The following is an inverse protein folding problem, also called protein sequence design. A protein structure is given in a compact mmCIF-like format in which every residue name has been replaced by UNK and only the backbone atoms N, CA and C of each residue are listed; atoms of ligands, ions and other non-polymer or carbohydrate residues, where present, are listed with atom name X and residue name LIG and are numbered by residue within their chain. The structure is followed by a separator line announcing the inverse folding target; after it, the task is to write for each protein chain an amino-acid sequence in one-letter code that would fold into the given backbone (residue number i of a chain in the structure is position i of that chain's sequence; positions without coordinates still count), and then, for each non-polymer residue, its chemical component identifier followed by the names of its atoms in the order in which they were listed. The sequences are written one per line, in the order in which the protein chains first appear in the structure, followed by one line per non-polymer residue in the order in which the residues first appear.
data_IF_079755654075
#
_entry.id   IF_079755654075
#
_cell.length_a   1.000
_cell.length_b   1.000
_cell.length_c   1.000
_cell.angle_alpha   90.00
_cell.angle_beta   90.00
_cell.angle_gamma   90.00
#
_symmetry.space_group_name_H-M   'P 1'
#
loop_
_entity.id
_entity.type
_entity.pdbx_description
1 polymer ?
#
# COMPACT_ATOMS: atom_id res chain seq x y z
N UNK A 1 -9.43 3.97 -30.68
CA UNK A 1 -8.86 4.31 -29.33
C UNK A 1 -10.44 5.28 -29.01
N UNK A 2 -10.22 5.63 -27.82
CA UNK A 2 -11.42 6.72 -27.37
C UNK A 2 -10.87 7.73 -27.27
N UNK A 3 -11.16 9.08 -28.01
CA UNK A 3 -10.41 10.15 -27.74
C UNK A 3 -10.25 10.93 -26.39
N UNK A 4 -11.94 10.78 -26.06
CA UNK A 4 -11.94 11.73 -24.26
C UNK A 4 -11.38 11.20 -23.34
N UNK A 5 -10.98 9.80 -23.73
CA UNK A 5 -10.31 9.24 -22.00
C UNK A 5 -8.74 9.63 -22.75
N UNK A 6 -7.85 9.92 -23.45
CA UNK A 6 -6.74 10.16 -24.46
C UNK A 6 -6.07 11.11 -23.61
N UNK A 7 -4.97 11.03 -23.31
CA UNK A 7 -4.02 12.22 -22.91
C UNK A 7 -2.90 12.57 -23.74
N UNK A 8 -2.32 13.27 -24.44
CA UNK A 8 -0.83 13.26 -25.16
C UNK A 8 -0.24 14.73 -24.67
N UNK A 9 0.88 14.50 -24.42
CA UNK A 9 2.15 15.44 -24.35
C UNK A 9 1.95 15.91 -23.03
N UNK A 10 1.57 15.77 -21.96
CA UNK A 10 1.09 15.80 -20.74
C UNK A 10 2.10 15.36 -19.37
N UNK A 11 2.70 16.57 -19.02
CA UNK A 11 3.42 16.41 -17.62
C UNK A 11 3.16 15.59 -16.78
N UNK A 12 1.84 15.04 -16.51
CA UNK A 12 1.53 14.35 -15.54
C UNK A 12 0.17 13.56 -16.09
N UNK A 13 -0.35 12.74 -15.55
CA UNK A 13 -0.97 11.49 -16.25
C UNK A 13 -1.65 10.63 -15.18
N UNK A 14 -3.03 10.07 -15.08
CA UNK A 14 -3.37 8.94 -14.74
C UNK A 14 -3.24 8.12 -15.47
N UNK A 15 -2.45 6.84 -14.86
CA UNK A 15 -2.60 5.64 -15.85
C UNK A 15 -2.58 4.66 -14.51
N UNK A 16 -3.01 4.01 -15.40
CA UNK A 16 -3.55 2.16 -14.45
C UNK A 16 -4.09 2.45 -13.24
N UNK A 17 -4.76 3.53 -12.83
CA UNK A 17 -5.27 4.50 -11.41
C UNK A 17 -4.07 4.90 -10.46
N UNK A 18 -2.90 4.95 -11.17
CA UNK A 18 -1.92 5.92 -10.22
C UNK A 18 -1.55 7.12 -11.08
N UNK A 19 -0.58 7.86 -10.40
CA UNK A 19 -0.48 9.21 -11.00
C UNK A 19 0.82 9.12 -11.23
N UNK A 20 1.02 9.06 -12.91
CA UNK A 20 2.44 8.91 -13.20
C UNK A 20 3.25 10.87 -13.70
N UNK A 21 4.12 11.27 -13.11
CA UNK A 21 4.92 12.50 -13.46
C UNK A 21 5.85 11.93 -13.88
N UNK A 22 6.95 12.83 -14.00
CA UNK A 22 8.50 13.31 -14.16
C UNK A 22 9.20 12.57 -13.01
N UNK A 23 8.55 12.83 -11.99
CA UNK A 23 9.42 12.70 -10.51
C UNK A 23 9.28 10.88 -9.98
N UNK A 24 8.15 10.30 -10.80
CA UNK A 24 7.97 9.38 -10.76
C UNK A 24 6.27 8.46 -10.47
N UNK A 25 5.80 7.72 -9.99
CA UNK A 25 4.87 7.13 -10.23
C UNK A 25 4.04 7.41 -8.39
N UNK A 26 3.11 8.10 -8.20
CA UNK A 26 2.49 8.29 -7.14
C UNK A 26 1.06 7.28 -7.02
N UNK A 27 0.69 7.47 -5.37
CA UNK A 27 -0.99 6.96 -5.35
C UNK A 27 -1.38 7.89 -5.52
N UNK A 28 -2.99 7.63 -6.28
CA UNK A 28 -3.84 8.94 -6.41
C UNK A 28 -4.61 9.33 -4.96
N UNK A 29 -4.56 10.82 -4.58
CA UNK A 29 -4.50 11.39 -2.81
C UNK A 29 -6.17 10.67 -2.85
N UNK A 30 -7.00 10.49 -3.54
CA UNK A 30 -8.68 10.18 -3.68
C UNK A 30 -8.41 8.44 -3.11
N UNK A 31 -7.52 7.72 -3.54
CA UNK A 31 -7.61 5.95 -2.96
C UNK A 31 -6.94 6.34 -1.67
N UNK A 32 -5.92 7.29 -1.21
CA UNK A 32 -5.30 7.66 0.65
C UNK A 32 -6.75 8.08 0.78
N UNK A 33 -7.37 8.89 0.64
CA UNK A 33 -7.94 9.45 1.27
C UNK A 33 -9.49 8.52 1.70
N UNK A 34 -9.35 7.58 0.82
CA UNK A 34 -11.02 6.57 0.81
C UNK A 34 -10.26 5.45 2.25
N UNK A 35 -9.12 5.21 2.15
CA UNK A 35 -8.52 4.25 3.46
C UNK A 35 -8.68 5.16 4.23
N UNK A 36 -8.24 6.11 4.78
CA UNK A 36 -8.28 7.13 5.85
C UNK A 36 -9.56 7.28 6.25
N UNK A 37 -10.59 7.51 5.71
CA UNK A 37 -11.68 7.14 6.07
C UNK A 37 -12.65 6.29 6.40
N UNK A 38 -11.62 5.74 6.34
CA UNK A 38 -12.18 3.93 6.52
C UNK A 38 -12.80 3.71 8.13
N UNK A 39 -13.72 3.41 8.67
CA UNK A 39 -14.18 2.77 9.82
C UNK A 39 -12.79 1.90 10.49
N UNK A 40 -13.09 1.49 11.74
CA UNK A 40 -12.53 0.14 11.89
C UNK A 40 -13.72 -1.22 11.53
N UNK A 41 -12.72 -2.09 10.73
CA UNK A 41 -13.48 -3.11 10.56
C UNK A 41 -14.72 -3.90 11.63
N UNK A 42 -15.65 -4.03 11.27
CA UNK A 42 -16.64 -4.77 12.46
C UNK A 42 -16.48 -6.04 11.95
N UNK A 43 -15.98 -6.96 11.05
CA UNK A 43 -16.09 -8.37 10.63
C UNK A 43 -15.18 -8.92 9.82
N UNK A 44 -14.67 -9.80 9.65
CA UNK A 44 -14.12 -10.71 8.95
C UNK A 44 -14.21 -10.25 7.48
N UNK A 45 -15.46 -9.86 6.74
CA UNK A 45 -15.67 -9.25 5.34
C UNK A 45 -15.00 -8.01 5.55
N UNK A 46 -14.92 -7.05 6.31
CA UNK A 46 -14.37 -5.99 6.48
C UNK A 46 -13.19 -5.85 6.41
N UNK A 47 -12.59 -6.99 7.37
CA UNK A 47 -11.12 -6.72 7.54
C UNK A 47 -10.24 -7.42 5.99
N UNK A 48 -10.66 -8.43 5.33
CA UNK A 48 -10.95 -8.74 3.85
C UNK A 48 -10.69 -7.70 3.36
N UNK A 49 -11.71 -7.19 2.50
CA UNK A 49 -11.70 -5.66 2.22
C UNK A 49 -10.72 -4.95 2.04
N UNK A 50 -10.41 -4.56 3.49
CA UNK A 50 -9.25 -3.53 3.88
C UNK A 50 -7.73 -4.25 3.08
N UNK A 51 -7.42 -5.08 3.78
CA UNK A 51 -6.07 -5.81 3.35
C UNK A 51 -5.89 -6.00 1.85
N UNK A 52 -7.15 -6.24 1.14
CA UNK A 52 -7.25 -6.15 -0.33
C UNK A 52 -7.35 -4.97 -0.79
N UNK A 53 -7.75 -3.88 -0.35
CA UNK A 53 -7.32 -2.14 -1.00
C UNK A 53 -6.28 -1.99 -0.61
N UNK A 54 -5.25 -2.72 0.43
CA UNK A 54 -3.82 -2.31 0.80
C UNK A 54 -2.78 -3.13 -0.26
N UNK A 55 -3.40 -4.75 -0.42
CA UNK A 55 -2.36 -5.17 -1.25
C UNK A 55 -2.45 -4.66 -2.55
N UNK A 56 -3.66 -3.87 -2.75
CA UNK A 56 -3.45 -3.05 -4.33
C UNK A 56 -2.26 -1.96 -3.91
N UNK A 57 -1.64 -1.07 -2.60
CA UNK A 57 -1.02 -0.36 -2.56
C UNK A 57 0.06 -1.09 -2.54
N UNK A 58 0.34 -2.11 -1.82
CA UNK A 58 1.58 -3.02 -1.85
C UNK A 58 3.04 -2.22 -2.02
N UNK A 59 2.88 -2.07 -3.30
CA UNK A 59 5.11 -1.73 -3.58
C UNK A 59 4.75 -0.19 -2.93
N UNK A 60 3.69 0.65 -2.49
CA UNK A 60 3.94 1.82 -1.76
C UNK A 60 4.24 1.67 -0.29
N UNK A 61 3.96 0.09 -0.17
CA UNK A 61 3.88 -0.02 1.45
C UNK A 61 5.33 -0.89 1.80
N UNK A 62 6.14 -0.21 2.88
CA UNK A 62 7.01 -1.04 3.56
C UNK A 62 6.54 -2.24 4.30
N UNK A 63 6.99 -3.73 4.13
CA UNK A 63 6.62 -4.55 4.82
C UNK A 63 5.50 -4.86 5.31
N UNK A 64 4.01 -4.48 4.09
CA UNK A 64 3.09 -4.61 4.42
C UNK A 64 2.25 -6.01 4.91
N UNK A 65 3.11 -6.93 4.90
CA UNK A 65 3.06 -8.58 5.74
C UNK A 65 3.19 -7.97 6.73
N UNK A 66 4.41 -7.67 7.44
CA UNK A 66 4.50 -7.03 8.84
C UNK A 66 3.34 -6.39 9.61
N UNK A 67 3.11 -5.43 8.98
CA UNK A 67 1.90 -4.78 9.49
C UNK A 67 0.99 -5.15 9.55
N UNK A 68 0.17 -6.29 8.81
CA UNK A 68 -0.78 -6.48 8.64
C UNK A 68 -0.86 -7.89 9.57
N UNK A 69 -0.05 -8.13 10.17
CA UNK A 69 0.32 -9.36 10.86
C UNK A 69 -0.16 -9.52 12.22
N UNK A 70 -0.79 -8.55 13.09
CA UNK A 70 -1.53 -8.36 14.17
C UNK A 70 -2.69 -8.70 13.85
N UNK A 71 -3.48 -8.76 12.40
CA UNK A 71 -4.59 -9.41 12.03
C UNK A 71 -5.03 -10.29 11.76
N UNK A 72 -3.86 -11.16 11.66
CA UNK A 72 -3.62 -12.84 11.03
C UNK A 72 -4.56 -13.80 12.37
N UNK A 73 -4.48 -13.30 13.12
CA UNK A 73 -5.76 -14.03 14.47
C UNK A 73 -7.11 -13.97 14.26
N UNK A 74 -7.93 -12.88 13.98
CA UNK A 74 -9.12 -12.10 13.17
C UNK A 74 -9.30 -13.02 11.96
N UNK A 75 -8.71 -13.38 11.37
CA UNK A 75 -8.54 -14.41 9.84
C UNK A 75 -8.88 -15.61 10.39
N UNK A 76 -8.30 -16.19 11.25
CA UNK A 76 -8.22 -17.93 11.56
C UNK A 76 -10.01 -18.34 11.33
N UNK A 77 -10.55 -19.38 11.06
CA UNK A 77 -11.60 -20.21 10.89
C UNK A 77 -11.89 -19.94 12.96
N UNK A 78 -13.05 -20.11 13.10
CA UNK A 78 -13.68 -20.31 14.51
C UNK A 78 -13.37 -19.42 15.46
N UNK A 79 -12.38 -18.25 14.94
CA UNK A 79 -12.34 -16.83 16.00
C UNK A 79 -13.64 -15.90 15.68
N UNK A 80 -13.69 -15.79 16.74
CA UNK A 80 -14.58 -14.58 17.39
C UNK A 80 -14.23 -13.52 16.68
N UNK A 81 -15.01 -12.43 15.72
CA UNK A 81 -14.30 -11.13 15.58
C UNK A 81 -14.46 -10.02 16.69
N UNK A 82 -13.51 -10.04 17.30
CA UNK A 82 -13.24 -8.57 18.36
C UNK A 82 -12.19 -7.92 17.88
N UNK A 83 -12.69 -6.64 17.92
CA UNK A 83 -11.44 -5.59 17.92
C UNK A 83 -11.27 -4.86 19.10
N UNK A 84 -10.11 -5.07 18.74
CA UNK A 84 -8.95 -4.56 20.31
C UNK A 84 -8.28 -3.28 20.15
N UNK A 85 -7.69 -3.32 20.91
CA UNK A 85 -6.55 -1.90 21.01
C UNK A 85 -5.52 -2.40 20.18
N UNK A 86 -5.00 -3.55 20.39
CA UNK A 86 -4.06 -3.90 19.27
C UNK A 86 -4.06 -3.25 17.90
N UNK A 87 -5.19 -4.09 17.39
CA UNK A 87 -5.71 -3.99 16.36
C UNK A 87 -6.09 -2.69 15.56
N UNK A 88 -6.66 -1.89 16.66
CA UNK A 88 -7.33 -0.65 16.51
C UNK A 88 -5.33 0.17 16.15
N UNK A 89 -4.32 -0.30 16.60
CA UNK A 89 -3.06 0.74 17.07
C UNK A 89 -2.63 0.79 15.43
N UNK A 90 -2.60 -1.07 14.81
CA UNK A 90 -2.06 -2.15 13.54
C UNK A 90 -2.81 -0.59 12.67
N UNK A 91 -4.55 -0.33 12.38
CA UNK A 91 -4.88 0.03 11.69
C UNK A 91 -4.44 1.83 11.72
N UNK A 92 -4.41 2.56 12.63
CA UNK A 92 -4.09 3.78 12.63
C UNK A 92 -2.51 3.69 12.36
N UNK A 93 -1.50 3.04 12.81
CA UNK A 93 -0.25 2.88 12.14
C UNK A 93 -0.10 2.95 10.42
N UNK A 94 -0.80 1.86 10.04
CA UNK A 94 -1.13 2.13 8.60
C UNK A 94 -1.70 2.70 7.68
N UNK A 95 -2.65 3.63 8.26
CA UNK A 95 -2.86 5.11 7.93
C UNK A 95 -2.47 5.98 8.56
N UNK A 96 -1.36 6.05 8.79
CA UNK A 96 -0.42 6.82 9.58
C UNK A 96 0.87 7.09 8.43
N UNK A 97 1.50 5.71 8.08
CA UNK A 97 2.33 5.74 6.86
C UNK A 97 1.42 6.23 5.35
N UNK A 98 0.26 5.81 5.31
CA UNK A 98 -0.06 6.59 3.93
C UNK A 98 -0.67 7.29 3.91
N UNK A 99 -0.45 8.39 4.96
CA UNK A 99 -0.35 9.95 4.95
C UNK A 99 0.91 10.90 4.36
N UNK A 100 2.10 9.77 4.35
CA UNK A 100 3.21 10.07 3.49
C UNK A 100 3.89 9.22 2.68
N UNK A 101 2.96 8.04 1.26
CA UNK A 101 3.45 7.31 0.62
C UNK A 101 4.88 7.74 0.35
N UNK A 102 5.82 6.72 -0.21
CA UNK A 102 6.80 7.52 -1.24
C UNK A 102 6.11 7.51 -2.21
N UNK A 103 7.33 7.70 -3.28
CA UNK A 103 7.12 7.98 -5.12
C UNK A 103 8.15 7.15 -5.33
N UNK A 104 7.63 6.54 -6.14
CA UNK A 104 8.21 4.81 -7.02
C UNK A 104 8.94 5.52 -8.11
N UNK A 105 10.19 5.32 -8.54
CA UNK A 105 11.14 5.85 -9.48
C UNK A 105 11.36 4.73 -10.34
N UNK A 106 11.17 4.72 -11.73
CA UNK A 106 11.45 3.73 -12.59
C UNK A 106 13.12 3.63 -12.86
N UNK A 107 13.50 2.40 -12.60
CA UNK A 107 14.80 1.92 -12.39
C UNK A 107 15.68 2.52 -13.87
N UNK A 108 16.50 3.20 -13.19
CA UNK A 108 17.76 3.52 -14.98
C UNK A 108 18.50 2.08 -15.19
N UNK A 109 18.24 1.70 -16.47
CA UNK A 109 19.06 0.94 -17.46
C UNK A 109 20.59 0.77 -16.54
N UNK A 110 20.98 -0.14 -16.84
CA UNK A 110 22.15 -0.34 -16.52
C UNK A 110 23.12 0.09 -15.34
N UNK A 111 22.30 0.74 -14.25
CA UNK A 111 22.78 0.98 -12.76
C UNK A 111 22.20 -0.24 -11.81
N UNK A 112 23.34 -0.72 -11.61
CA UNK A 112 22.92 -2.03 -10.16
C UNK A 112 21.56 -1.41 -9.80
N UNK A 113 20.75 -2.71 -8.91
CA UNK A 113 19.53 -2.61 -8.24
C UNK A 113 20.14 -2.99 -6.60
N UNK A 114 19.81 -2.35 -5.93
CA UNK A 114 20.38 -2.86 -4.22
C UNK A 114 19.01 -3.63 -3.92
N UNK A 115 18.86 -4.39 -3.35
CA UNK A 115 17.49 -5.15 -2.46
C UNK A 115 18.18 -4.97 -1.01
N UNK A 116 17.23 -4.16 -0.19
CA UNK A 116 17.17 -4.34 1.21
C UNK A 116 15.92 -5.52 1.61
N UNK A 117 16.92 -6.62 2.13
CA UNK A 117 15.86 -7.70 2.99
C UNK A 117 15.88 -7.48 4.69
N UNK A 118 14.58 -7.38 5.00
CA UNK A 118 14.50 -7.27 6.06
C UNK A 118 13.47 -8.34 6.88
N UNK A 119 14.25 -9.28 8.03
CA UNK A 119 13.64 -10.48 8.32
C UNK A 119 13.50 -9.91 9.80
N UNK A 120 12.01 -10.59 10.34
CA UNK A 120 11.25 -10.73 11.84
C UNK A 120 10.20 -12.30 11.96
N UNK A 121 10.36 -12.21 12.97
CA UNK A 121 10.17 -13.63 13.56
C UNK A 121 8.77 -14.35 12.70
N UNK A 122 7.85 -13.60 12.34
CA UNK A 122 6.65 -13.67 11.16
C UNK A 122 6.55 -12.74 9.98
N UNK A 123 7.45 -12.35 9.34
CA UNK A 123 7.61 -11.35 8.30
C UNK A 123 9.13 -11.37 7.64
N UNK A 124 8.72 -10.72 6.21
CA UNK A 124 10.13 -10.68 5.73
C UNK A 124 9.07 -9.18 4.58
N UNK A 125 9.71 -8.24 5.14
CA UNK A 125 9.95 -7.10 4.28
C UNK A 125 11.11 -7.02 3.15
N UNK A 126 10.67 -6.19 2.02
CA UNK A 126 11.80 -5.98 1.18
C UNK A 126 11.38 -4.74 0.33
N UNK A 127 12.33 -4.22 -0.05
CA UNK A 127 12.70 -2.95 -0.50
C UNK A 127 13.54 -3.01 -1.94
N UNK A 128 13.47 -2.89 -3.34
CA UNK A 128 14.58 -2.64 -4.43
C UNK A 128 14.74 -1.08 -3.97
N UNK A 129 15.81 -1.01 -4.37
CA UNK A 129 16.36 0.77 -4.71
C UNK A 129 17.61 1.02 -5.44
N UNK A 130 17.17 1.46 -5.55
CA UNK A 130 19.40 2.22 -6.97
C UNK A 130 19.41 3.70 -6.37
N UNK A 131 20.59 3.44 -6.40
CA UNK A 131 21.61 4.87 -5.71
C UNK A 131 21.10 5.73 -6.99
N UNK A 132 21.18 6.92 -6.84
CA UNK A 132 20.66 8.33 -7.55
C UNK A 132 21.64 8.68 -7.79
#
# INVERSE_FOLDING_TARGET
MNPSKCAFGVIFGKFLRFIVRQRGIEIEQAKIDAILRLQEPRNIHELKSLQGKLAYLQRFISNLVGRCQPFSHLMKKDVPFQWDEAYDKAFKSIKSYLMKPPVLVAPVPERPLILYVAAQERSVGILLAQKK
#
